data_IF_029469113227
#
_entry.id   IF_029469113227
#
_cell.length_a   1.000
_cell.length_b   1.000
_cell.length_c   1.000
_cell.angle_alpha   90.00
_cell.angle_beta   90.00
_cell.angle_gamma   90.00
#
_symmetry.space_group_name_H-M   'P 1'
#
loop_
_entity.id
_entity.type
_entity.pdbx_description
1 polymer ?
#
# COMPACT_ATOMS: atom_id res chain seq x y z
N UNK A 1 2.17 -22.34 5.02
CA UNK A 1 2.84 -21.36 5.99
C UNK A 1 3.52 -20.26 5.36
N UNK A 2 3.06 -18.65 6.34
CA UNK A 2 3.91 -17.41 5.21
C UNK A 2 4.93 -18.01 5.09
N UNK A 3 5.29 -17.15 3.77
CA UNK A 3 6.43 -17.19 3.46
C UNK A 3 7.12 -15.83 3.17
N UNK A 4 8.05 -15.12 3.51
CA UNK A 4 8.76 -14.13 2.83
C UNK A 4 8.82 -14.38 1.45
N UNK A 5 8.51 -13.60 0.51
CA UNK A 5 9.33 -13.38 -0.97
C UNK A 5 10.05 -12.20 -0.86
N UNK A 6 10.40 -11.68 -2.48
CA UNK A 6 11.08 -10.07 -2.96
C UNK A 6 10.05 -9.41 -2.76
N UNK A 7 10.28 -8.26 -2.44
CA UNK A 7 8.87 -7.32 -2.14
C UNK A 7 9.12 -6.63 -3.31
N UNK A 8 8.72 -5.50 -4.17
CA UNK A 8 9.24 -4.73 -5.34
C UNK A 8 9.93 -3.63 -4.22
N UNK A 9 10.96 -2.98 -5.08
CA UNK A 9 12.12 -2.21 -4.67
C UNK A 9 11.62 -0.87 -5.00
N UNK A 10 10.59 -0.04 -3.86
CA UNK A 10 9.55 1.01 -4.34
C UNK A 10 10.88 2.07 -3.51
N UNK A 11 11.30 3.38 -4.64
CA UNK A 11 12.13 4.42 -4.46
C UNK A 11 11.11 5.04 -3.05
N UNK A 12 12.07 5.85 -1.61
CA UNK A 12 11.12 6.46 -1.19
C UNK A 12 10.56 5.69 0.18
N UNK A 13 10.26 4.42 -0.53
CA UNK A 13 9.13 3.24 0.69
C UNK A 13 10.13 2.29 1.65
N UNK A 14 9.65 1.73 2.49
CA UNK A 14 10.01 0.29 3.31
C UNK A 14 8.92 -0.80 3.01
N UNK A 15 9.50 -1.72 2.50
CA UNK A 15 7.99 -2.76 1.73
C UNK A 15 8.59 -3.97 2.55
N UNK A 16 7.86 -4.98 3.01
CA UNK A 16 7.67 -6.67 3.40
C UNK A 16 6.71 -7.19 2.25
N UNK A 17 6.74 -8.12 1.35
CA UNK A 17 6.04 -9.05 1.09
C UNK A 17 6.07 -10.40 1.47
N UNK A 18 5.13 -10.62 2.02
CA UNK A 18 4.47 -12.09 2.70
C UNK A 18 3.47 -12.55 1.48
N UNK A 19 3.60 -13.78 0.98
CA UNK A 19 2.74 -15.04 0.08
C UNK A 19 2.34 -15.93 1.73
N UNK A 20 0.88 -15.86 1.85
CA UNK A 20 0.18 -16.28 2.60
C UNK A 20 -0.37 -17.53 2.74
N UNK A 21 -0.95 -17.70 1.20
CA UNK A 21 -1.81 -18.92 0.71
C UNK A 21 -1.49 -19.15 -0.80
N UNK A 22 -0.18 -20.04 -0.96
CA UNK A 22 0.23 -20.79 -2.03
C UNK A 22 -1.29 -20.98 -3.32
N UNK A 23 -2.19 -21.62 -2.55
CA UNK A 23 -3.47 -22.08 -3.21
C UNK A 23 -4.09 -21.07 -3.74
N UNK A 24 -4.68 -20.50 -2.81
CA UNK A 24 -5.32 -18.74 -3.16
C UNK A 24 -4.59 -17.68 -3.52
N UNK A 25 -3.44 -17.70 -4.01
CA UNK A 25 -2.61 -16.39 -4.53
C UNK A 25 -2.72 -15.39 -3.72
N UNK A 26 -2.96 -15.60 -2.26
CA UNK A 26 -3.21 -14.44 -0.81
C UNK A 26 -1.66 -13.99 -0.55
N UNK A 27 -1.45 -12.87 -0.74
CA UNK A 27 -0.76 -11.80 -1.04
C UNK A 27 -0.58 -10.81 0.33
N UNK A 28 0.44 -10.57 1.11
CA UNK A 28 0.19 -9.22 2.42
C UNK A 28 1.13 -8.70 1.91
N UNK A 29 1.36 -7.56 1.22
CA UNK A 29 2.55 -6.13 1.22
C UNK A 29 2.08 -5.50 2.43
N UNK A 30 3.18 -5.55 3.04
CA UNK A 30 3.21 -4.27 4.15
C UNK A 30 4.26 -3.32 3.81
N UNK A 31 4.04 -2.03 4.32
CA UNK A 31 4.48 -0.89 3.59
C UNK A 31 4.44 0.42 4.65
N UNK A 32 5.47 1.01 4.73
CA UNK A 32 5.93 1.92 5.05
C UNK A 32 6.44 3.28 4.38
N UNK A 33 5.13 4.26 4.03
CA UNK A 33 5.84 5.40 3.26
C UNK A 33 6.15 6.65 4.57
N UNK A 34 7.32 6.75 4.22
CA UNK A 34 7.81 7.87 5.45
C UNK A 34 7.40 9.48 5.29
N UNK A 35 6.84 10.34 5.90
CA UNK A 35 6.72 12.01 5.71
C UNK A 35 7.57 12.25 4.78
N UNK A 36 8.96 12.04 4.62
CA UNK A 36 9.50 12.82 3.65
C UNK A 36 9.34 12.40 2.27
N UNK A 37 9.08 11.56 1.86
CA UNK A 37 8.61 11.07 0.39
C UNK A 37 6.95 10.78 -0.12
N UNK A 38 6.05 11.57 1.26
CA UNK A 38 4.61 11.47 0.63
C UNK A 38 4.65 12.12 -0.59
N UNK A 39 4.85 13.05 -0.76
CA UNK A 39 5.01 13.75 -2.02
C UNK A 39 5.47 13.24 -3.37
N UNK A 40 6.37 12.52 -3.50
CA UNK A 40 7.58 11.46 -4.03
C UNK A 40 7.11 10.32 -4.81
N UNK A 41 6.94 9.53 -4.15
CA UNK A 41 6.92 7.96 -3.61
C UNK A 41 5.49 7.32 -3.98
N UNK A 42 4.38 7.98 -3.93
CA UNK A 42 2.81 7.47 -4.13
C UNK A 42 3.05 6.76 -5.42
N UNK A 43 3.39 7.83 -6.56
CA UNK A 43 2.87 6.75 -8.15
C UNK A 43 4.05 5.95 -7.75
N UNK A 44 5.18 5.25 -7.60
CA UNK A 44 6.10 4.36 -7.57
C UNK A 44 5.65 3.24 -6.40
N UNK A 45 4.62 3.40 -5.75
CA UNK A 45 4.20 2.76 -4.60
C UNK A 45 2.74 2.07 -5.55
N UNK A 46 2.24 2.88 -6.00
CA UNK A 46 1.28 2.63 -6.88
C UNK A 46 1.05 1.45 -7.85
N UNK A 47 2.26 2.05 -8.96
CA UNK A 47 2.86 1.10 -9.69
C UNK A 47 3.06 -0.70 -9.37
N UNK A 48 3.87 -0.31 -8.19
CA UNK A 48 4.16 -1.52 -7.46
C UNK A 48 3.46 -2.70 -6.91
N UNK A 49 2.07 -1.38 -6.33
CA UNK A 49 1.26 -2.37 -5.72
C UNK A 49 -0.21 -2.96 -7.28
N UNK A 50 -0.21 -2.17 -8.12
CA UNK A 50 -0.86 -2.66 -9.66
C UNK A 50 -0.37 -4.37 -10.18
N UNK A 51 1.27 -4.21 -10.05
CA UNK A 51 2.12 -5.48 -10.84
C UNK A 51 1.62 -6.25 -9.43
N UNK A 52 1.58 -6.12 -8.06
CA UNK A 52 1.36 -7.25 -7.24
C UNK A 52 -0.61 -7.90 -7.72
N UNK A 53 -1.51 -6.72 -7.79
CA UNK A 53 -2.53 -7.33 -7.86
C UNK A 53 -2.70 -7.88 -8.82
N UNK A 54 -1.75 -8.17 -9.87
CA UNK A 54 -2.54 -9.14 -10.95
C UNK A 54 -1.50 -10.22 -10.80
N UNK A 55 -0.21 -9.83 -9.98
CA UNK A 55 0.29 -11.65 -9.44
C UNK A 55 -0.58 -12.14 -8.16
N UNK A 56 -0.79 -11.59 -7.65
CA UNK A 56 -1.76 -12.10 -6.26
C UNK A 56 -2.84 -11.76 -6.46
N UNK A 57 -4.11 -12.38 -7.04
CA UNK A 57 -5.52 -12.11 -7.23
C UNK A 57 -6.02 -11.39 -5.10
N UNK A 58 -5.64 -12.06 -4.65
CA UNK A 58 -5.93 -11.93 -2.79
C UNK A 58 -4.75 -11.00 -2.57
N UNK A 59 -4.37 -9.68 -3.17
CA UNK A 59 -3.17 -9.14 -2.48
C UNK A 59 -4.47 -8.20 -1.37
N UNK A 60 -3.46 -8.23 0.04
CA UNK A 60 -3.82 -7.14 1.26
C UNK A 60 -2.73 -6.25 1.28
N UNK A 61 -2.88 -5.30 0.85
CA UNK A 61 -1.83 -4.16 1.22
C UNK A 61 -2.15 -3.37 2.31
N UNK A 62 -1.12 -3.19 3.27
CA UNK A 62 -1.29 -3.05 4.69
C UNK A 62 -0.36 -1.71 4.93
N UNK A 63 -0.82 -0.60 5.01
CA UNK A 63 0.53 0.32 5.50
C UNK A 63 0.25 1.65 6.03
N UNK A 64 1.13 2.48 6.89
CA UNK A 64 0.95 3.91 7.28
C UNK A 64 1.61 4.47 5.95
N UNK A 65 0.78 4.94 5.26
CA UNK A 65 1.07 6.30 4.23
C UNK A 65 1.20 7.58 4.50
N UNK A 66 0.94 8.10 5.61
CA UNK A 66 1.04 9.54 6.15
C UNK A 66 0.47 10.20 5.00
N UNK A 67 -0.55 9.82 4.30
CA UNK A 67 -1.02 10.37 2.97
C UNK A 67 -1.89 11.89 4.09
N UNK A 68 -2.69 12.19 4.97
CA UNK A 68 -2.98 13.16 5.66
C UNK A 68 -2.12 14.02 5.83
N UNK A 69 -0.50 13.72 5.84
CA UNK A 69 0.07 14.89 5.96
C UNK A 69 0.08 16.11 4.50
N UNK A 70 -0.14 15.44 3.08
CA UNK A 70 -0.52 15.95 1.81
C UNK A 70 -1.50 17.41 2.50
N UNK A 71 -2.36 17.10 3.27
CA UNK A 71 -3.48 18.07 3.92
C UNK A 71 -4.74 17.30 3.69
N UNK A 72 -5.85 17.64 4.31
CA UNK A 72 -7.40 16.73 3.80
C UNK A 72 -8.07 17.26 2.70
N UNK A 73 -7.80 17.65 1.74
CA UNK A 73 -8.52 17.98 0.48
C UNK A 73 -6.91 18.07 -0.71
N UNK A 74 -6.21 16.93 -0.25
CA UNK A 74 -5.04 17.05 -1.22
C UNK A 74 -5.34 16.73 -2.58
N UNK A 75 -5.30 17.17 -3.73
CA UNK A 75 -5.28 16.38 -5.02
C UNK A 75 -4.62 14.43 -5.47
N UNK A 76 -3.31 14.71 -4.80
CA UNK A 76 -2.48 13.57 -4.95
C UNK A 76 -2.97 12.53 -3.55
N UNK A 77 -3.41 13.07 -2.27
CA UNK A 77 -4.22 11.98 -1.40
C UNK A 77 -5.38 11.45 -2.75
N UNK A 78 -6.47 12.26 -3.11
CA UNK A 78 -7.12 11.75 -3.88
C UNK A 78 -6.97 11.04 -4.87
N UNK A 79 -6.19 11.05 -5.26
CA UNK A 79 -5.29 10.11 -6.71
C UNK A 79 -5.23 9.38 -6.56
N UNK A 80 -4.02 9.17 -4.94
CA UNK A 80 -3.96 7.75 -5.11
C UNK A 80 -5.08 7.01 -4.68
N UNK A 81 -5.90 7.42 -3.25
CA UNK A 81 -6.81 6.64 -3.38
C UNK A 81 -7.94 5.81 -4.53
N UNK A 82 -8.19 6.96 -5.45
CA UNK A 82 -8.97 6.59 -6.68
C UNK A 82 -7.84 5.54 -7.19
N UNK A 83 -6.69 5.75 -7.73
CA UNK A 83 -6.00 4.33 -8.62
C UNK A 83 -5.71 3.27 -7.58
N UNK A 84 -6.11 3.33 -6.52
CA UNK A 84 -5.97 1.87 -5.71
C UNK A 84 -7.65 1.68 -5.97
N UNK A 85 -8.40 2.32 -5.81
CA UNK A 85 -9.76 1.71 -5.75
C UNK A 85 -9.87 1.33 -7.69
N UNK A 86 -9.32 1.26 -8.64
CA UNK A 86 -9.22 1.10 -9.30
C UNK A 86 -8.65 -0.16 -9.97
N UNK A 87 -7.82 -0.67 -9.33
CA UNK A 87 -7.09 -1.69 -8.82
C UNK A 87 -7.98 -2.67 -8.21
N UNK A 88 -9.71 -2.44 -7.98
CA UNK A 88 -10.10 -3.44 -7.30
C UNK A 88 -10.09 -3.66 -5.53
N UNK A 89 -8.88 -2.56 -5.05
CA UNK A 89 -9.13 -2.87 -3.79
C UNK A 89 -9.39 -2.07 -2.82
N UNK A 90 -10.42 -2.85 -2.49
CA UNK A 90 -11.30 -2.33 -0.65
C UNK A 90 -10.45 -1.63 0.06
N UNK A 91 -10.41 -0.49 0.32
CA UNK A 91 -10.65 0.53 1.38
C UNK A 91 -10.97 -0.03 3.28
N UNK A 92 -9.90 -0.50 3.69
CA UNK A 92 -11.00 -1.08 5.30
C UNK A 92 -10.06 -0.07 6.20
N UNK A 93 -11.06 1.00 6.82
CA UNK A 93 -10.36 1.63 8.13
C UNK A 93 -11.25 1.18 9.24
N UNK A 94 -10.62 1.33 10.21
CA UNK A 94 -11.66 1.03 11.52
C UNK A 94 -11.39 2.12 12.41
N UNK A 95 -11.47 2.80 13.03
CA UNK A 95 -11.08 4.34 13.88
C UNK A 95 -9.87 5.19 13.32
N UNK A 96 -9.50 5.88 14.50
CA UNK A 96 -8.67 6.42 14.16
C UNK A 96 -6.97 6.44 14.13
N UNK A 97 -6.66 5.94 12.40
CA UNK A 97 -5.53 5.30 12.23
C UNK A 97 -4.01 5.84 12.94
N UNK A 98 -4.37 7.23 13.70
CA UNK A 98 -3.01 7.39 14.28
C UNK A 98 -3.85 7.90 15.63
N UNK A 99 -3.43 7.87 17.01
CA UNK A 99 -3.71 8.37 17.97
C UNK A 99 -2.86 9.41 18.61
N UNK A 100 -3.21 10.42 18.90
CA UNK A 100 -2.14 11.38 19.68
C UNK A 100 -1.99 10.95 21.00
N UNK A 101 -0.74 10.72 21.29
CA UNK A 101 -0.06 10.07 23.03
C UNK A 101 -0.36 11.26 23.90
#
# INVERSE_FOLDING_TARGET
KPRRIAAPEIVGCESLLLKLDLRVQLGLLLTYLPPSYVTTAPPALLEAVAELAVELPGLIVLGIFNLPLLGERSEAAQEFMASMATMDLTQVIQGPTHRVG
#
